data_IF_376841640365
#
_entry.id   IF_376841640365
#
_cell.length_a   1.000
_cell.length_b   1.000
_cell.length_c   1.000
_cell.angle_alpha   90.00
_cell.angle_beta   90.00
_cell.angle_gamma   90.00
#
_symmetry.space_group_name_H-M   'P 1'
#
loop_
_entity.id
_entity.type
_entity.pdbx_description
1 polymer ?
#
# COMPACT_ATOMS: atom_id res chain seq x y z
N UNK A 1 -10.82 -15.41 39.83
CA UNK A 1 -10.72 -14.89 41.21
C UNK A 1 -9.55 -14.57 41.30
N UNK A 2 -9.05 -13.45 41.90
CA UNK A 2 -7.61 -13.24 42.49
C UNK A 2 -7.36 -13.02 43.77
N UNK A 3 -6.49 -13.83 44.15
CA UNK A 3 -5.83 -13.55 45.93
C UNK A 3 -4.69 -13.26 46.12
N UNK A 4 -4.40 -11.88 46.62
CA UNK A 4 -2.79 -11.21 47.07
C UNK A 4 -2.84 -12.25 48.06
N UNK A 5 -1.17 -12.25 47.92
CA UNK A 5 -0.81 -12.53 49.34
C UNK A 5 0.81 -11.63 49.82
N UNK A 6 0.71 -11.18 50.69
CA UNK A 6 1.84 -10.01 50.76
C UNK A 6 3.23 -10.38 51.19
N UNK A 7 3.36 -11.67 50.76
CA UNK A 7 4.97 -12.13 50.83
C UNK A 7 5.46 -12.28 49.39
N UNK A 8 6.27 -11.06 48.91
CA UNK A 8 6.58 -11.08 47.40
C UNK A 8 6.72 -12.83 46.83
N UNK A 9 6.93 -12.83 46.14
CA UNK A 9 7.03 -14.62 45.46
C UNK A 9 8.72 -14.19 45.38
N UNK A 10 9.54 -13.26 45.47
CA UNK A 10 11.30 -13.27 45.46
C UNK A 10 11.55 -12.42 46.66
N UNK A 11 12.88 -12.64 47.20
CA UNK A 11 13.31 -11.20 47.97
C UNK A 11 14.08 -10.20 47.50
N UNK A 12 13.66 -8.77 48.21
CA UNK A 12 13.73 -7.86 47.42
C UNK A 12 14.70 -6.95 48.55
N UNK A 13 16.10 -6.41 48.20
CA UNK A 13 16.85 -5.85 48.92
C UNK A 13 17.71 -4.64 48.14
N UNK A 14 17.36 -3.72 48.66
CA UNK A 14 18.52 -2.54 47.91
C UNK A 14 19.14 -2.15 49.44
N UNK A 15 20.85 -2.58 49.29
CA UNK A 15 21.58 -1.54 50.27
C UNK A 15 22.14 -0.12 50.11
N UNK A 16 22.06 0.35 48.83
CA UNK A 16 22.27 2.11 48.82
C UNK A 16 20.98 2.03 47.91
N UNK A 17 20.36 3.45 48.02
CA UNK A 17 18.96 3.98 47.14
C UNK A 17 19.72 4.93 46.17
N UNK A 18 19.84 4.41 44.59
CA UNK A 18 19.76 5.08 43.68
C UNK A 18 18.30 5.75 42.78
N UNK A 19 18.06 6.54 43.07
CA UNK A 19 17.26 7.42 41.90
C UNK A 19 17.31 7.38 41.13
N UNK A 20 18.45 7.43 40.10
CA UNK A 20 18.75 7.09 38.54
C UNK A 20 18.39 5.91 38.31
N UNK A 21 19.11 5.27 38.98
CA UNK A 21 18.92 3.52 38.46
C UNK A 21 17.30 2.79 38.76
N UNK A 22 16.41 3.87 39.79
CA UNK A 22 15.33 3.59 40.14
C UNK A 22 13.93 4.05 39.13
N UNK A 23 14.52 4.88 38.04
CA UNK A 23 13.85 5.60 36.89
C UNK A 23 14.08 4.27 35.93
N UNK A 24 15.30 4.27 35.49
CA UNK A 24 15.66 3.23 34.68
C UNK A 24 14.64 1.65 35.30
N UNK A 25 14.66 1.37 36.25
CA UNK A 25 13.55 -0.24 36.77
C UNK A 25 12.44 0.18 35.92
N UNK A 26 11.62 1.80 36.24
CA UNK A 26 10.70 2.01 35.52
C UNK A 26 9.93 1.63 34.06
N UNK A 27 11.37 1.36 33.29
CA UNK A 27 10.85 0.42 31.99
C UNK A 27 10.55 -1.34 32.15
N UNK A 28 11.30 -1.36 33.26
CA UNK A 28 10.83 -3.11 33.54
C UNK A 28 8.99 -3.01 34.45
N UNK A 29 8.67 -1.55 34.91
CA UNK A 29 7.32 -1.54 35.38
C UNK A 29 6.30 -1.09 34.00
N UNK A 30 6.44 -0.17 33.87
CA UNK A 30 5.27 0.99 32.56
C UNK A 30 5.84 1.03 31.47
N UNK A 31 7.30 0.35 31.05
CA UNK A 31 7.78 0.56 29.68
C UNK A 31 7.11 -0.56 28.85
N UNK A 32 7.03 -0.44 27.52
CA UNK A 32 6.61 -1.86 26.50
C UNK A 32 7.32 -3.04 26.49
N UNK A 33 7.92 -3.39 27.13
CA UNK A 33 8.63 -4.57 27.54
C UNK A 33 8.55 -5.21 29.05
N UNK A 34 7.84 -4.02 29.52
CA UNK A 34 7.82 -4.24 30.89
C UNK A 34 6.46 -4.97 31.26
N UNK A 35 6.75 -5.58 33.16
CA UNK A 35 5.64 -6.82 33.40
C UNK A 35 4.59 -6.47 33.23
N UNK A 36 3.67 -5.32 33.57
CA UNK A 36 2.65 -4.88 33.28
C UNK A 36 2.14 -5.27 31.54
N UNK A 37 3.35 -5.05 30.58
CA UNK A 37 2.62 -5.55 29.28
C UNK A 37 2.39 -6.96 29.17
N UNK A 38 3.45 -7.91 29.71
CA UNK A 38 3.25 -9.27 29.99
C UNK A 38 2.14 -9.79 30.67
N UNK A 39 1.79 -9.55 31.70
CA UNK A 39 0.52 -9.72 32.69
C UNK A 39 -0.47 -9.70 31.77
N UNK A 40 -0.75 -8.48 31.19
CA UNK A 40 -2.04 -8.10 30.64
C UNK A 40 -2.02 -8.70 29.06
N UNK A 41 -0.94 -8.91 28.68
CA UNK A 41 -0.94 -9.39 27.44
C UNK A 41 -1.51 -10.82 27.64
N UNK A 42 -1.03 -11.83 28.20
CA UNK A 42 -0.92 -13.00 28.66
C UNK A 42 -2.32 -13.43 28.99
N UNK A 43 -2.78 -12.88 29.88
CA UNK A 43 -4.31 -12.95 30.82
C UNK A 43 -5.25 -12.83 29.50
N UNK A 44 -5.18 -11.74 28.76
CA UNK A 44 -6.48 -11.10 27.69
C UNK A 44 -6.44 -12.28 26.67
N UNK A 45 -4.88 -12.94 26.34
CA UNK A 45 -4.96 -14.09 25.30
C UNK A 45 -5.62 -14.95 26.09
N UNK A 46 -5.04 -15.42 27.21
CA UNK A 46 -6.00 -16.93 28.35
C UNK A 46 -7.37 -16.49 27.86
N UNK A 47 -8.14 -15.67 28.26
CA UNK A 47 -9.07 -14.82 27.86
C UNK A 47 -10.22 -15.52 26.94
N UNK A 48 -9.23 -15.08 25.91
CA UNK A 48 -9.59 -15.45 24.54
C UNK A 48 -9.37 -16.96 23.97
N UNK A 49 -8.54 -17.38 24.36
CA UNK A 49 -8.24 -18.69 23.78
C UNK A 49 -8.88 -20.02 24.13
N UNK A 50 -9.32 -20.45 23.00
CA UNK A 50 -10.17 -21.80 23.18
C UNK A 50 -9.52 -23.18 23.69
N UNK A 51 -8.54 -22.98 23.56
CA UNK A 51 -7.51 -24.24 24.39
C UNK A 51 -7.18 -24.44 25.36
N UNK A 52 -8.03 -25.89 26.22
CA UNK A 52 -8.02 -25.63 28.01
C UNK A 52 -6.62 -25.16 28.21
N UNK A 53 -5.19 -26.22 27.57
CA UNK A 53 -4.29 -26.50 28.32
C UNK A 53 -3.25 -25.10 27.91
N UNK A 54 -3.56 -24.65 26.68
CA UNK A 54 -2.79 -22.91 26.76
C UNK A 54 -3.26 -22.17 27.11
N UNK A 55 -4.92 -22.07 27.53
CA UNK A 55 -5.39 -21.13 28.06
C UNK A 55 -5.06 -20.84 29.78
N UNK A 56 -4.64 -22.32 30.21
CA UNK A 56 -4.15 -22.36 31.70
C UNK A 56 -2.49 -21.72 31.61
N UNK A 57 -1.72 -22.58 30.57
CA UNK A 57 -0.08 -21.85 30.53
C UNK A 57 -0.60 -20.12 30.89
N UNK A 58 -1.29 -19.55 29.96
CA UNK A 58 -1.53 -18.10 29.70
C UNK A 58 -1.39 -17.34 30.94
N UNK A 59 -3.03 -18.05 31.87
CA UNK A 59 -3.74 -17.99 33.05
C UNK A 59 -2.50 -18.04 34.00
N UNK A 60 -1.38 -18.68 34.25
CA UNK A 60 -0.48 -18.96 35.10
C UNK A 60 0.25 -18.29 34.57
N UNK A 61 1.24 -18.20 33.23
CA UNK A 61 2.16 -17.12 33.62
C UNK A 61 1.85 -15.53 33.45
N UNK A 62 0.71 -15.46 33.17
CA UNK A 62 0.29 -13.94 33.07
C UNK A 62 -0.28 -13.30 34.48
N UNK A 63 -0.70 -14.55 35.51
CA UNK A 63 -0.77 -14.35 37.00
C UNK A 63 0.59 -14.40 37.57
N UNK A 64 1.96 -15.17 36.91
CA UNK A 64 3.18 -14.65 37.44
C UNK A 64 3.94 -13.38 37.21
N UNK A 65 3.54 -12.68 35.99
CA UNK A 65 3.87 -11.33 36.09
C UNK A 65 3.52 -10.34 36.83
N UNK A 66 2.23 -10.48 37.27
CA UNK A 66 1.56 -9.85 37.96
C UNK A 66 2.40 -9.38 39.76
N UNK A 67 3.23 -10.93 40.11
CA UNK A 67 3.91 -10.83 41.10
C UNK A 67 5.48 -10.06 40.60
N UNK A 68 6.06 -10.53 39.14
CA UNK A 68 7.13 -9.43 39.05
C UNK A 68 7.13 -8.40 38.47
N UNK A 69 5.52 -7.64 38.97
CA UNK A 69 5.29 -6.91 38.74
C UNK A 69 5.59 -5.48 40.18
N UNK A 70 5.00 -6.35 41.17
CA UNK A 70 5.03 -6.40 42.42
C UNK A 70 6.57 -6.56 42.54
N UNK A 71 7.36 -7.35 42.36
CA UNK A 71 8.87 -7.17 42.65
C UNK A 71 9.92 -5.69 41.90
N UNK A 72 9.17 -5.83 40.94
CA UNK A 72 10.40 -4.47 40.20
C UNK A 72 9.55 -3.40 41.18
N UNK A 73 8.05 -3.37 41.39
CA UNK A 73 7.61 -2.00 41.84
C UNK A 73 8.21 -1.55 42.71
N UNK A 74 8.54 -2.73 44.11
CA UNK A 74 9.55 -2.76 44.86
C UNK A 74 10.69 -1.90 44.86
N UNK A 75 11.42 -2.69 43.89
CA UNK A 75 13.09 -2.44 43.69
C UNK A 75 12.77 -1.03 43.62
N UNK A 76 11.99 -0.74 42.36
CA UNK A 76 11.80 0.81 41.83
C UNK A 76 11.61 1.75 43.06
N UNK A 77 10.11 1.40 43.81
CA UNK A 77 9.97 1.86 45.23
C UNK A 77 11.31 2.48 46.32
N UNK A 78 11.66 1.07 46.60
CA UNK A 78 13.32 1.33 47.37
C UNK A 78 14.04 2.07 46.79
N UNK A 79 15.04 2.28 45.63
CA UNK A 79 15.62 2.89 44.76
C UNK A 79 15.05 4.88 44.78
N UNK A 80 14.01 4.82 44.54
CA UNK A 80 13.39 6.42 44.19
C UNK A 80 13.24 7.13 46.01
N UNK A 81 13.37 6.14 46.90
CA UNK A 81 13.16 6.62 48.01
C UNK A 81 13.55 8.03 48.45
N UNK A 82 15.22 8.29 47.81
CA UNK A 82 15.64 9.40 48.42
C UNK A 82 14.82 10.97 47.77
N UNK A 83 13.80 10.52 46.43
CA UNK A 83 13.55 11.79 45.92
C UNK A 83 12.53 12.27 46.26
N UNK A 84 11.56 11.63 47.66
CA UNK A 84 10.68 12.62 48.85
C UNK A 84 11.51 13.49 49.69
N UNK A 85 12.69 13.38 49.64
CA UNK A 85 13.11 13.89 51.32
C UNK A 85 14.86 14.46 50.88
N UNK A 86 15.68 14.15 49.68
CA UNK A 86 16.41 14.67 49.20
C UNK A 86 16.72 15.81 48.29
N UNK A 87 16.96 16.93 48.56
CA UNK A 87 16.25 18.33 47.82
C UNK A 87 17.25 18.07 46.53
N UNK A 88 18.63 17.29 46.86
CA UNK A 88 19.55 17.68 45.11
C UNK A 88 18.94 16.70 43.80
N UNK A 89 18.23 14.82 44.72
CA UNK A 89 17.82 14.13 43.73
C UNK A 89 16.23 14.58 43.32
N UNK A 90 15.60 15.42 44.31
CA UNK A 90 14.34 15.53 43.92
C UNK A 90 14.38 16.44 42.35
N UNK A 91 15.28 17.50 42.45
CA UNK A 91 15.89 18.33 41.35
C UNK A 91 16.02 17.80 40.17
N UNK A 92 16.94 16.18 39.94
CA UNK A 92 17.22 15.96 39.21
C UNK A 92 16.31 15.26 38.77
N UNK A 93 14.99 14.96 39.10
CA UNK A 93 14.20 13.77 38.40
C UNK A 93 12.61 14.55 38.93
N UNK A 94 12.40 16.18 38.73
CA UNK A 94 11.00 16.34 39.16
C UNK A 94 9.82 15.91 38.93
N UNK A 95 9.74 15.14 37.39
CA UNK A 95 8.52 14.49 36.93
C UNK A 95 8.36 13.17 38.16
N UNK A 96 8.98 12.29 38.61
CA UNK A 96 8.89 11.64 39.24
C UNK A 96 8.60 11.91 40.75
N UNK A 97 9.56 12.55 41.42
CA UNK A 97 9.80 13.37 42.65
C UNK A 97 7.91 14.45 43.22
N UNK A 98 8.02 15.37 41.84
CA UNK A 98 6.86 16.17 42.43
C UNK A 98 5.33 15.42 41.65
N UNK A 99 5.70 15.27 40.32
CA UNK A 99 4.06 14.89 39.66
C UNK A 99 3.95 13.27 40.08
N UNK A 100 4.99 12.97 40.20
CA UNK A 100 5.06 11.26 40.32
C UNK A 100 4.51 10.97 41.95
N UNK A 101 4.86 11.72 43.03
CA UNK A 101 4.87 11.47 44.09
C UNK A 101 6.06 11.02 44.78
N UNK A 102 7.39 10.95 44.19
CA UNK A 102 8.79 9.94 44.59
C UNK A 102 8.62 8.57 44.95
N UNK A 103 7.76 8.21 44.10
CA UNK A 103 7.14 6.69 43.79
C UNK A 103 7.06 6.29 42.47
N UNK A 104 6.98 4.97 42.31
CA UNK A 104 6.01 4.17 41.25
C UNK A 104 4.78 4.71 40.72
N UNK A 105 4.68 4.80 39.19
CA UNK A 105 3.65 5.42 38.86
C UNK A 105 3.89 4.17 37.04
N UNK A 106 2.43 4.51 36.83
CA UNK A 106 2.85 3.60 34.91
C UNK A 106 3.08 4.41 34.00
N UNK A 107 4.25 4.87 34.24
CA UNK A 107 5.44 5.39 33.29
C UNK A 107 6.51 4.45 32.76
N UNK A 108 7.12 4.66 31.92
CA UNK A 108 8.35 4.05 31.69
C UNK A 108 9.59 5.11 32.17
N UNK A 109 10.67 4.96 31.65
CA UNK A 109 12.05 5.49 32.14
C UNK A 109 12.23 6.85 31.59
N UNK A 110 11.04 6.89 30.62
CA UNK A 110 11.52 8.54 30.04
C UNK A 110 9.88 8.95 30.26
N UNK A 111 9.47 9.05 31.45
CA UNK A 111 8.02 9.67 31.72
C UNK A 111 7.19 9.57 30.61
N UNK A 112 6.63 8.18 29.66
CA UNK A 112 5.80 8.10 28.64
C UNK A 112 4.59 7.33 30.03
N UNK A 113 3.33 7.59 29.87
CA UNK A 113 2.17 6.92 30.43
C UNK A 113 2.31 5.47 29.70
N UNK A 114 2.38 4.69 30.39
CA UNK A 114 2.02 2.65 29.83
C UNK A 114 0.12 3.46 28.88
N UNK A 115 1.06 2.35 27.62
CA UNK A 115 -0.62 2.03 26.76
C UNK A 115 -1.43 0.60 26.58
N UNK A 116 -1.63 0.61 26.28
CA UNK A 116 -2.64 -0.97 25.65
C UNK A 116 -1.94 -1.15 24.44
N UNK A 117 -1.39 0.12 23.47
CA UNK A 117 -0.87 -0.18 22.02
C UNK A 117 0.18 -1.35 22.52
N UNK A 118 0.95 -1.28 23.47
CA UNK A 118 2.16 -2.20 23.56
C UNK A 118 1.72 -3.77 23.59
N UNK A 119 0.17 -4.09 23.84
CA UNK A 119 -0.06 -5.53 23.53
C UNK A 119 -0.17 -6.03 22.41
N UNK A 120 -0.18 -7.18 22.64
CA UNK A 120 -0.38 -8.32 21.02
C UNK A 120 -1.40 -9.46 21.42
N UNK A 121 -2.45 -9.10 20.96
CA UNK A 121 -3.68 -9.56 21.38
C UNK A 121 -4.23 -9.63 20.02
N UNK A 122 -4.34 -11.33 19.30
CA UNK A 122 -4.91 -11.30 17.93
C UNK A 122 -6.01 -12.27 17.52
N UNK A 123 -6.44 -12.60 18.77
CA UNK A 123 -6.93 -14.12 19.09
C UNK A 123 -6.85 -15.29 18.50
N UNK A 124 -5.57 -15.52 17.11
CA UNK A 124 -4.85 -16.48 17.02
C UNK A 124 -3.86 -17.02 17.46
N UNK A 125 -3.96 -18.19 18.35
CA UNK A 125 -3.46 -18.51 19.23
C UNK A 125 -1.64 -18.84 18.82
N UNK A 126 -1.46 -19.29 17.96
CA UNK A 126 -0.70 -19.77 17.30
C UNK A 126 0.39 -18.26 16.80
N UNK A 127 -0.62 -17.82 16.71
CA UNK A 127 0.16 -15.78 16.16
C UNK A 127 0.62 -15.11 17.73
N UNK A 128 0.01 -15.45 18.76
CA UNK A 128 -0.06 -14.64 19.66
C UNK A 128 1.14 -15.85 20.59
N UNK A 129 1.30 -16.88 20.58
CA UNK A 129 2.33 -17.66 21.10
C UNK A 129 3.72 -17.20 20.83
N UNK A 130 4.00 -16.63 19.05
CA UNK A 130 5.07 -16.56 18.64
C UNK A 130 5.14 -14.94 19.54
N UNK A 131 3.90 -14.41 19.50
CA UNK A 131 4.29 -12.68 20.23
C UNK A 131 4.89 -12.81 21.58
N UNK A 132 4.38 -13.92 22.14
CA UNK A 132 5.12 -14.12 23.31
C UNK A 132 6.29 -13.97 23.43
N UNK A 133 6.66 -15.58 22.89
CA UNK A 133 8.04 -15.48 23.08
C UNK A 133 9.03 -14.59 22.50
N UNK A 134 8.65 -13.48 21.70
CA UNK A 134 9.19 -12.19 21.47
C UNK A 134 9.17 -11.23 22.21
N UNK A 135 7.99 -11.37 22.97
CA UNK A 135 7.84 -10.03 24.21
C UNK A 135 8.80 -10.60 25.10
N UNK A 136 8.89 -12.19 25.39
CA UNK A 136 10.23 -12.46 26.51
C UNK A 136 11.13 -12.23 26.23
N UNK A 137 11.65 -12.36 25.29
CA UNK A 137 12.88 -11.82 24.13
C UNK A 137 13.55 -10.51 24.68
N UNK A 138 12.24 -9.82 24.26
CA UNK A 138 12.17 -8.31 24.78
C UNK A 138 12.88 -8.09 25.83
N UNK A 139 11.89 -8.34 27.08
CA UNK A 139 11.78 -8.17 28.24
C UNK A 139 13.24 -8.47 29.44
N UNK A 140 13.82 -9.84 28.54
CA UNK A 140 14.98 -10.25 28.92
C UNK A 140 16.63 -9.81 28.39
N UNK A 141 16.41 -8.64 27.16
CA UNK A 141 17.56 -8.23 26.76
C UNK A 141 17.39 -7.18 27.95
N UNK A 142 16.31 -5.98 28.16
CA UNK A 142 15.71 -5.05 29.50
C UNK A 142 16.53 -5.58 30.42
N UNK A 143 16.10 -6.65 31.17
CA UNK A 143 16.84 -7.08 32.19
C UNK A 143 18.22 -7.11 32.41
N UNK A 144 18.60 -7.85 31.09
CA UNK A 144 20.28 -7.53 31.08
C UNK A 144 20.61 -6.32 31.11
N UNK A 145 20.10 -5.04 30.57
CA UNK A 145 20.74 -4.30 30.46
C UNK A 145 20.85 -3.85 31.84
N UNK A 146 19.31 -3.79 32.64
CA UNK A 146 19.32 -3.21 33.79
C UNK A 146 20.51 -4.07 35.00
N UNK A 147 20.85 -5.20 34.80
CA UNK A 147 21.72 -6.06 35.54
C UNK A 147 23.16 -4.86 35.39
N UNK A 148 23.71 -4.88 33.89
CA UNK A 148 24.43 -4.12 33.65
C UNK A 148 24.90 -2.88 34.55
N UNK A 149 23.94 -1.75 34.72
CA UNK A 149 23.91 -0.83 34.88
C UNK A 149 23.48 -0.37 36.37
N UNK A 150 23.11 -1.81 36.94
CA UNK A 150 22.96 -2.00 38.37
C UNK A 150 24.40 -1.83 39.17
N UNK A 151 24.26 -1.10 40.88
CA UNK A 151 25.42 -1.39 40.95
C UNK A 151 25.24 -1.91 42.66
N UNK A 152 23.93 -2.19 43.10
CA UNK A 152 23.50 -2.60 44.65
C UNK A 152 23.16 -4.77 44.37
N UNK A 153 24.05 -4.84 44.96
CA UNK A 153 24.26 -6.42 44.91
C UNK A 153 22.42 -7.33 44.98
N UNK A 154 21.64 -6.70 46.02
CA UNK A 154 20.37 -7.06 46.18
C UNK A 154 19.45 -6.92 44.98
N UNK A 155 19.52 -6.11 44.49
CA UNK A 155 18.46 -5.43 43.07
C UNK A 155 19.45 -6.44 42.12
N UNK A 156 20.81 -6.70 42.02
CA UNK A 156 21.11 -7.69 41.03
C UNK A 156 20.99 -9.29 41.09
N UNK A 157 20.09 -9.27 42.15
CA UNK A 157 20.09 -10.93 42.48
C UNK A 157 18.60 -11.35 41.99
N UNK A 158 18.05 -10.10 42.73
CA UNK A 158 16.57 -9.85 42.13
C UNK A 158 16.18 -9.69 40.39
N UNK A 159 16.73 -8.75 40.04
CA UNK A 159 16.74 -8.86 38.65
C UNK A 159 17.37 -10.26 37.61
N UNK A 160 18.46 -10.85 38.27
CA UNK A 160 18.77 -12.02 37.82
C UNK A 160 17.85 -12.88 38.11
N UNK A 161 16.75 -13.13 38.95
CA UNK A 161 15.33 -14.37 38.89
C UNK A 161 14.67 -14.03 38.23
N UNK A 162 14.36 -12.27 37.79
CA UNK A 162 13.41 -12.11 36.56
C UNK A 162 13.70 -12.12 35.31
N UNK A 163 15.00 -11.94 35.01
CA UNK A 163 15.53 -11.93 33.84
C UNK A 163 15.66 -14.01 33.45
N UNK A 164 15.86 -14.74 34.33
CA UNK A 164 16.07 -15.52 34.35
C UNK A 164 14.19 -16.71 34.09
N UNK A 165 13.44 -16.15 34.69
CA UNK A 165 11.99 -16.45 34.78
C UNK A 165 12.07 -16.01 32.75
N UNK A 166 12.34 -14.91 32.66
CA UNK A 166 11.69 -14.76 31.00
C UNK A 166 12.55 -16.04 30.10
N UNK A 167 12.79 -16.68 30.70
CA UNK A 167 14.06 -17.71 29.85
C UNK A 167 12.90 -18.84 29.76
N UNK A 168 12.46 -19.07 31.11
CA UNK A 168 11.46 -20.11 31.55
C UNK A 168 10.09 -20.24 30.13
N UNK A 169 9.92 -18.56 30.64
CA UNK A 169 8.33 -18.70 29.97
C UNK A 169 8.36 -18.56 28.28
N UNK A 170 9.73 -18.36 27.81
CA UNK A 170 10.20 -17.79 26.35
C UNK A 170 10.13 -19.69 25.93
N UNK A 171 10.81 -20.36 27.21
CA UNK A 171 10.45 -22.00 27.06
C UNK A 171 9.23 -22.46 26.74
N UNK A 172 8.49 -22.19 27.96
CA UNK A 172 7.21 -22.75 27.89
C UNK A 172 6.07 -22.29 26.66
N UNK A 173 6.20 -21.01 26.36
CA UNK A 173 5.86 -20.41 25.35
C UNK A 173 6.09 -20.95 23.41
N UNK A 174 7.22 -21.75 23.80
CA UNK A 174 7.88 -22.57 22.62
C UNK A 174 7.54 -23.89 22.53
N UNK A 175 7.69 -24.34 23.99
CA UNK A 175 6.78 -25.72 23.42
C UNK A 175 5.71 -25.75 23.19
N UNK A 176 4.48 -24.68 24.05
CA UNK A 176 3.22 -24.79 23.62
C UNK A 176 2.96 -24.63 22.07
N UNK A 177 3.73 -24.06 21.28
CA UNK A 177 3.31 -23.19 19.85
C UNK A 177 4.02 -24.80 19.05
N UNK A 178 5.09 -25.23 19.69
CA UNK A 178 5.59 -26.54 19.14
C UNK A 178 4.74 -28.00 19.00
N UNK A 179 4.12 -28.52 20.08
CA UNK A 179 3.20 -29.02 20.71
C UNK A 179 1.92 -28.98 19.87
N UNK A 180 1.57 -27.61 19.15
CA UNK A 180 0.62 -27.41 18.14
C UNK A 180 0.91 -28.51 16.66
N UNK A 181 2.18 -28.73 16.37
CA UNK A 181 2.52 -29.57 14.92
C UNK A 181 2.01 -29.31 13.94
N UNK A 182 1.83 -27.69 14.04
CA UNK A 182 1.84 -26.76 12.98
C UNK A 182 3.07 -26.76 12.14
N UNK A 183 2.97 -26.73 10.84
CA UNK A 183 4.63 -26.18 9.88
C UNK A 183 4.64 -24.62 10.66
N UNK A 184 6.13 -24.92 10.73
CA UNK A 184 6.64 -23.39 11.16
C UNK A 184 6.13 -22.12 10.67
N UNK A 185 6.05 -21.72 9.17
CA UNK A 185 5.62 -20.71 8.38
C UNK A 185 4.44 -21.19 8.08
N UNK A 186 3.32 -21.67 8.65
CA UNK A 186 2.00 -21.86 8.81
C UNK A 186 1.06 -21.00 9.46
N UNK A 187 0.30 -19.84 8.79
CA UNK A 187 0.19 -18.55 9.69
C UNK A 187 -1.65 -18.85 9.21
N UNK A 188 -2.47 -18.91 10.17
CA UNK A 188 -3.87 -18.97 9.39
C UNK A 188 -4.10 -20.21 8.71
N UNK A 189 -5.44 -20.00 8.01
CA UNK A 189 -6.00 -20.68 6.98
C UNK A 189 -5.50 -20.57 5.86
N UNK A 190 -5.63 -19.71 4.92
CA UNK A 190 -5.62 -19.17 3.39
C UNK A 190 -4.10 -19.71 2.71
N UNK A 191 -3.75 -20.54 2.13
CA UNK A 191 -2.74 -20.86 1.44
C UNK A 191 -1.95 -19.82 0.29
N UNK A 192 -0.58 -19.53 0.83
CA UNK A 192 -0.03 -18.62 -0.02
C UNK A 192 0.15 -18.41 -1.39
N UNK A 193 0.30 -17.44 -2.48
CA UNK A 193 0.19 -18.13 -3.93
C UNK A 193 1.35 -18.81 -4.40
N UNK A 194 1.15 -20.11 -5.00
CA UNK A 194 2.45 -20.57 -5.48
C UNK A 194 3.10 -20.02 -6.15
N UNK A 195 4.08 -20.27 -6.25
CA UNK A 195 5.82 -19.49 -6.94
C UNK A 195 5.56 -18.34 -6.20
N UNK A 196 4.82 -17.50 -6.24
CA UNK A 196 5.32 -15.95 -5.32
C UNK A 196 6.04 -16.20 -4.06
N UNK A 197 5.19 -17.48 -2.91
CA UNK A 197 5.90 -17.36 -1.91
C UNK A 197 7.14 -17.86 -1.64
N UNK A 198 7.75 -18.12 -2.90
CA UNK A 198 9.30 -18.58 -2.94
C UNK A 198 10.02 -17.73 -3.56
N UNK A 199 9.66 -16.70 -3.62
CA UNK A 199 10.46 -15.47 -4.70
C UNK A 199 10.99 -14.88 -3.79
N UNK A 200 12.49 -14.33 -3.77
CA UNK A 200 12.91 -13.49 -2.81
C UNK A 200 13.37 -11.88 -3.29
N UNK A 201 12.97 -10.49 -3.28
CA UNK A 201 12.91 -9.90 -4.09
C UNK A 201 14.35 -9.03 -3.09
N UNK A 202 15.63 -9.12 -4.37
CA UNK A 202 16.19 -7.61 -4.00
C UNK A 202 15.92 -6.59 -4.01
N UNK A 203 15.52 -5.70 -3.55
CA UNK A 203 14.90 -4.51 -3.49
C UNK A 203 15.49 -3.09 -3.15
N UNK A 204 16.79 -3.94 -2.53
CA UNK A 204 17.95 -2.68 -2.32
C UNK A 204 19.04 -3.59 -2.31
N UNK A 205 19.53 -2.85 -4.29
CA UNK A 205 20.45 -3.35 -4.94
C UNK A 205 21.74 -2.88 -4.65
N UNK A 206 22.84 -3.35 -5.12
CA UNK A 206 24.15 -2.67 -5.53
C UNK A 206 25.68 -2.37 -4.96
N UNK A 207 26.09 -1.08 -4.61
CA UNK A 207 27.60 -1.21 -3.57
C UNK A 207 26.86 0.25 -2.93
N UNK A 208 27.25 0.02 -1.64
CA UNK A 208 26.77 1.30 -0.56
C UNK A 208 28.34 1.79 -0.45
N UNK A 209 28.09 2.84 0.27
CA UNK A 209 29.70 4.16 0.39
C UNK A 209 30.78 3.60 1.26
N UNK A 210 29.73 2.24 2.15
CA UNK A 210 30.31 2.06 3.23
C UNK A 210 30.72 0.41 2.73
N UNK A 211 31.17 -0.35 1.56
CA UNK A 211 31.42 -1.49 1.25
C UNK A 211 30.07 -2.44 1.44
N UNK A 212 28.87 -1.93 1.51
CA UNK A 212 27.55 -3.05 1.73
C UNK A 212 28.02 -3.13 0.08
N UNK A 213 27.59 -4.68 0.25
CA UNK A 213 26.97 -5.31 -1.23
C UNK A 213 25.69 -6.02 -0.97
N UNK A 214 25.20 -6.70 -2.25
CA UNK A 214 24.14 -7.60 -2.48
C UNK A 214 24.59 -8.69 -1.54
N UNK A 215 23.60 -9.17 -0.39
CA UNK A 215 24.20 -10.51 0.16
C UNK A 215 23.66 -11.65 -0.24
N UNK A 216 24.18 -12.63 -0.45
CA UNK A 216 23.66 -14.31 -0.45
C UNK A 216 23.80 -15.16 0.78
N UNK A 217 22.41 -15.54 1.74
CA UNK A 217 22.19 -16.59 2.53
C UNK A 217 21.40 -17.39 2.19
N UNK A 218 20.96 -18.24 3.49
CA UNK A 218 20.11 -19.42 3.39
C UNK A 218 18.67 -18.36 3.49
N UNK A 219 18.67 -17.52 3.47
CA UNK A 219 17.42 -16.56 3.70
C UNK A 219 16.72 -16.39 1.72
N UNK A 220 17.55 -16.07 0.98
CA UNK A 220 17.52 -15.69 0.23
C UNK A 220 17.93 -16.53 -0.94
N UNK A 221 18.81 -17.52 -0.26
CA UNK A 221 19.34 -18.83 -1.80
C UNK A 221 19.61 -20.05 -1.38
N UNK A 222 19.12 -20.81 -2.24
CA UNK A 222 19.05 -22.46 -1.66
C UNK A 222 17.63 -22.86 -1.49
N UNK A 223 17.55 -24.31 -1.54
CA UNK A 223 15.90 -24.86 -1.07
C UNK A 223 15.12 -24.46 -2.38
N UNK A 224 13.73 -23.85 -1.95
CA UNK A 224 12.89 -23.72 -3.09
C UNK A 224 12.92 -21.62 -3.72
N UNK A 225 14.05 -21.01 -3.13
CA UNK A 225 14.12 -20.13 -3.06
C UNK A 225 14.22 -19.41 -4.39
N UNK A 226 13.11 -18.95 -5.16
CA UNK A 226 13.90 -18.23 -6.45
C UNK A 226 14.18 -16.67 -5.88
N UNK A 227 15.19 -16.32 -6.67
CA UNK A 227 15.99 -14.64 -5.96
C UNK A 227 15.67 -14.15 -7.41
N UNK A 228 15.24 -12.85 -7.07
CA UNK A 228 14.21 -11.87 -8.27
C UNK A 228 15.47 -10.20 -8.27
N UNK A 229 16.35 -10.50 -9.05
CA UNK A 229 17.13 -9.36 -8.96
C UNK A 229 16.66 -7.67 -9.46
N UNK A 230 17.05 -6.97 -8.49
CA UNK A 230 16.55 -5.83 -9.00
C UNK A 230 14.98 -5.65 -9.36
N UNK A 231 13.31 -6.22 -9.01
CA UNK A 231 12.25 -6.11 -9.71
C UNK A 231 11.96 -4.79 -9.78
N UNK A 232 12.14 -3.62 -9.47
CA UNK A 232 11.69 -2.16 -9.86
C UNK A 232 12.51 -1.91 -11.37
N UNK A 233 13.39 -2.28 -11.56
CA UNK A 233 14.01 -2.52 -12.99
C UNK A 233 13.86 -2.95 -14.24
N UNK A 234 12.87 -4.24 -14.16
CA UNK A 234 12.57 -5.42 -15.25
C UNK A 234 11.59 -4.71 -16.28
N UNK A 235 11.26 -3.90 -16.06
CA UNK A 235 10.03 -3.25 -16.81
C UNK A 235 10.72 -2.53 -17.84
N UNK A 236 11.83 -1.48 -17.24
CA UNK A 236 12.62 -0.76 -17.58
C UNK A 236 13.28 -0.77 -19.25
N UNK A 237 12.84 -0.17 -20.44
CA UNK A 237 13.78 -0.50 -21.13
C UNK A 237 15.39 -0.04 -21.13
N UNK A 238 16.05 -1.31 -21.75
CA UNK A 238 17.63 -1.03 -22.11
C UNK A 238 18.17 -1.51 -20.69
N UNK A 239 17.63 -1.60 -19.86
CA UNK A 239 18.31 -3.04 -18.51
C UNK A 239 18.37 -4.55 -19.24
N UNK A 240 19.56 -4.90 -19.47
CA UNK A 240 19.85 -6.50 -19.30
C UNK A 240 18.99 -7.29 -18.16
N UNK A 241 17.94 -7.55 -18.55
CA UNK A 241 17.34 -8.59 -17.84
C UNK A 241 17.93 -9.96 -17.74
N UNK A 242 18.96 -9.89 -16.54
CA UNK A 242 19.45 -11.32 -15.90
C UNK A 242 18.62 -11.98 -14.51
N UNK A 243 17.86 -11.52 -14.22
CA UNK A 243 16.93 -11.84 -13.60
C UNK A 243 15.12 -12.29 -13.93
N UNK A 244 14.73 -13.83 -13.03
CA UNK A 244 13.45 -14.72 -13.05
C UNK A 244 12.43 -13.02 -12.87
N UNK A 245 11.54 -13.09 -13.79
CA UNK A 245 10.42 -12.02 -13.37
C UNK A 245 9.54 -12.36 -12.62
N UNK A 246 8.69 -11.23 -12.01
CA UNK A 246 7.84 -11.86 -10.73
C UNK A 246 6.63 -12.01 -11.23
N UNK A 247 6.54 -13.08 -10.62
CA UNK A 247 5.29 -14.09 -10.81
C UNK A 247 4.21 -13.26 -10.12
N UNK A 248 3.18 -12.45 -10.84
CA UNK A 248 2.20 -11.81 -9.95
C UNK A 248 0.57 -12.74 -10.11
N UNK A 249 0.97 -13.81 -11.01
CA UNK A 249 -0.46 -14.10 -11.16
C UNK A 249 -1.15 -15.27 -9.62
N UNK A 250 -1.72 -14.15 -9.22
CA UNK A 250 -2.59 -14.32 -8.20
C UNK A 250 -3.97 -15.88 -8.21
N UNK A 251 -4.26 -15.75 -9.75
CA UNK A 251 -5.19 -16.89 -9.72
C UNK A 251 -5.42 -16.84 -11.99
N UNK A 252 -5.79 -17.70 -11.85
CA UNK A 252 -6.44 -17.83 -13.46
C UNK A 252 -7.05 -16.91 -14.21
N UNK A 253 -6.76 -16.11 -15.14
CA UNK A 253 -7.65 -15.35 -15.44
C UNK A 253 -8.81 -16.08 -15.79
N UNK A 254 -10.21 -15.80 -15.18
CA UNK A 254 -11.65 -15.99 -15.58
C UNK A 254 -12.00 -15.24 -16.67
N UNK A 255 -12.81 -15.69 -17.90
CA UNK A 255 -12.99 -14.78 -18.77
C UNK A 255 -12.37 -14.18 -19.93
N UNK A 256 -10.90 -13.75 -19.68
CA UNK A 256 -9.79 -13.60 -20.52
C UNK A 256 -10.36 -13.45 -21.70
N UNK A 257 -10.32 -14.74 -22.66
CA UNK A 257 -10.86 -15.08 -23.89
C UNK A 257 -11.75 -14.22 -24.57
N UNK A 258 -13.06 -14.13 -23.94
CA UNK A 258 -14.13 -13.42 -23.85
C UNK A 258 -13.88 -11.83 -24.15
N UNK A 259 -12.89 -11.49 -23.41
CA UNK A 259 -12.67 -9.96 -23.19
C UNK A 259 -11.32 -9.39 -24.98
N UNK A 260 -10.93 -10.70 -24.57
CA UNK A 260 -9.96 -10.54 -25.80
C UNK A 260 -10.71 -10.29 -26.85
N UNK A 261 -11.89 -11.27 -27.13
CA UNK A 261 -12.45 -11.05 -28.37
C UNK A 261 -13.28 -10.07 -28.21
N UNK A 262 -13.71 -9.36 -27.21
CA UNK A 262 -14.38 -7.82 -27.52
C UNK A 262 -13.22 -6.70 -27.66
N UNK A 263 -11.81 -6.96 -26.94
CA UNK A 263 -11.08 -5.96 -27.96
C UNK A 263 -10.33 -6.09 -28.86
N UNK A 264 -10.32 -6.99 -29.72
CA UNK A 264 -10.02 -7.37 -31.04
C UNK A 264 -11.21 -7.15 -32.07
N UNK A 265 -12.59 -6.94 -31.27
CA UNK A 265 -13.65 -6.76 -32.54
C UNK A 265 -13.81 -5.30 -32.36
N UNK A 266 -13.94 -4.57 -31.37
CA UNK A 266 -13.66 -2.96 -31.12
C UNK A 266 -12.81 -2.37 -31.75
N UNK A 267 -11.26 -2.86 -31.59
CA UNK A 267 -10.21 -2.85 -32.56
C UNK A 267 -9.92 -2.34 -33.74
N UNK A 268 -10.91 -3.55 -34.58
CA UNK A 268 -11.51 -3.91 -35.94
C UNK A 268 -12.76 -2.69 -36.10
N UNK A 269 -13.67 -2.17 -35.57
CA UNK A 269 -14.55 -1.43 -35.53
C UNK A 269 -13.73 0.15 -35.92
N UNK A 270 -12.74 0.44 -34.87
CA UNK A 270 -12.11 1.23 -34.64
C UNK A 270 -11.40 1.74 -36.21
N UNK A 271 -10.55 0.69 -36.54
CA UNK A 271 -9.59 0.77 -37.86
C UNK A 271 -11.24 0.64 -39.11
N UNK A 272 -12.13 0.84 -39.01
CA UNK A 272 -13.01 0.87 -40.13
C UNK A 272 -13.66 2.37 -40.28
N UNK A 273 -13.73 2.99 -38.66
CA UNK A 273 -14.31 4.34 -38.32
C UNK A 273 -12.94 5.12 -39.52
N UNK A 274 -11.98 5.00 -38.67
CA UNK A 274 -10.58 6.07 -39.29
C UNK A 274 -10.12 5.85 -40.61
N UNK A 275 -10.70 4.83 -41.17
CA UNK A 275 -10.90 4.42 -42.77
C UNK A 275 -11.66 5.21 -43.10
N UNK A 276 -13.18 5.59 -42.49
CA UNK A 276 -13.88 6.08 -43.15
C UNK A 276 -13.66 7.56 -42.72
N UNK A 277 -13.24 7.74 -41.74
CA UNK A 277 -12.78 9.44 -41.53
C UNK A 277 -11.46 9.65 -42.63
N UNK A 278 -10.51 8.88 -43.05
CA UNK A 278 -9.75 9.28 -44.08
C UNK A 278 -10.10 10.03 -45.46
N UNK A 279 -11.27 9.23 -45.92
CA UNK A 279 -11.96 9.73 -47.07
C UNK A 279 -13.14 11.26 -46.33
N UNK A 280 -13.98 11.22 -45.17
CA UNK A 280 -14.75 12.15 -44.91
C UNK A 280 -13.58 13.43 -44.67
N UNK A 281 -12.82 13.67 -43.83
CA UNK A 281 -11.66 14.95 -43.40
C UNK A 281 -11.43 15.71 -44.46
N UNK A 282 -11.37 14.93 -45.63
CA UNK A 282 -10.73 15.88 -47.02
C UNK A 282 -11.77 16.57 -48.31
N UNK A 283 -12.65 16.01 -47.66
CA UNK A 283 -14.44 16.68 -47.84
C UNK A 283 -14.37 18.15 -46.93
N UNK A 284 -14.45 17.61 -45.50
CA UNK A 284 -14.59 18.23 -44.15
C UNK A 284 -13.61 19.51 -44.43
N UNK A 285 -12.85 19.49 -45.13
CA UNK A 285 -11.28 20.87 -45.04
C UNK A 285 -11.58 21.13 -46.03
N UNK A 286 -12.41 20.81 -47.29
CA UNK A 286 -13.16 22.20 -48.54
C UNK A 286 -14.24 21.97 -48.20
N UNK A 287 -14.98 22.20 -47.59
CA UNK A 287 -15.94 22.66 -46.56
C UNK A 287 -15.86 23.42 -46.00
N UNK A 288 -14.80 23.78 -44.93
CA UNK A 288 -14.73 24.51 -44.20
C UNK A 288 -14.39 26.38 -45.02
N UNK A 289 -14.29 27.19 -43.87
CA UNK A 289 -14.38 28.64 -44.70
C UNK A 289 -13.52 29.53 -43.94
N UNK A 290 -13.06 28.99 -42.94
CA UNK A 290 -12.26 29.42 -41.83
C UNK A 290 -10.94 29.04 -42.49
N UNK A 291 -9.68 28.95 -42.28
CA UNK A 291 -8.40 28.91 -42.30
C UNK A 291 -8.33 28.31 -41.24
N UNK A 292 -8.20 29.01 -39.64
CA UNK A 292 -7.75 27.74 -38.60
C UNK A 292 -8.81 26.21 -38.81
N UNK A 293 -10.08 26.27 -38.95
CA UNK A 293 -10.61 25.05 -39.15
C UNK A 293 -10.23 24.17 -40.06
N UNK A 294 -10.01 24.79 -41.42
CA UNK A 294 -9.16 23.98 -42.42
C UNK A 294 -7.61 23.73 -42.03
N UNK A 295 -7.14 24.69 -41.00
CA UNK A 295 -5.70 23.76 -40.53
C UNK A 295 -5.96 22.75 -39.79
N UNK A 296 -6.70 22.64 -38.75
CA UNK A 296 -7.49 21.81 -37.70
C UNK A 296 -7.59 20.51 -38.78
N UNK A 297 -8.40 20.56 -39.67
CA UNK A 297 -9.02 19.19 -40.02
C UNK A 297 -7.97 18.48 -40.72
N UNK A 298 -6.68 19.38 -41.77
CA UNK A 298 -5.67 18.96 -42.13
C UNK A 298 -4.66 18.12 -40.95
N UNK A 299 -4.32 19.03 -39.94
CA UNK A 299 -3.72 18.46 -38.54
C UNK A 299 -4.35 17.17 -38.22
N UNK A 300 -5.72 17.09 -38.35
CA UNK A 300 -6.05 15.57 -37.79
C UNK A 300 -6.53 14.72 -38.84
N UNK A 301 -6.50 14.84 -40.18
CA UNK A 301 -6.24 14.10 -41.14
C UNK A 301 -4.64 13.15 -41.10
N UNK A 302 -3.91 14.10 -40.73
CA UNK A 302 -2.74 13.16 -40.42
C UNK A 302 -2.36 12.41 -39.19
N UNK A 303 -2.91 13.20 -38.05
CA UNK A 303 -3.02 12.09 -36.99
C UNK A 303 -3.67 10.52 -37.21
N UNK A 304 -5.39 10.86 -38.47
CA UNK A 304 -5.94 9.58 -38.62
C UNK A 304 -5.02 8.47 -39.24
N UNK A 305 -4.29 9.23 -39.91
CA UNK A 305 -3.42 8.29 -40.94
C UNK A 305 -2.72 7.01 -39.84
N UNK A 306 -2.09 7.80 -38.53
CA UNK A 306 -1.03 7.64 -37.99
C UNK A 306 -2.10 6.80 -36.87
N UNK A 307 -2.95 7.02 -36.22
CA UNK A 307 -4.16 5.96 -35.86
C UNK A 307 -4.36 4.78 -36.14
N UNK A 308 -4.45 5.00 -38.11
CA UNK A 308 -4.47 3.53 -38.42
C UNK A 308 -3.37 2.42 -38.25
N UNK A 309 -2.08 3.20 -38.21
CA UNK A 309 -1.14 2.09 -38.26
C UNK A 309 -0.63 1.73 -37.06
N UNK A 310 -1.37 2.94 -36.08
CA UNK A 310 -1.20 1.99 -34.13
C UNK A 310 -2.16 0.85 -34.43
N UNK A 311 -3.69 1.49 -34.45
CA UNK A 311 -4.65 -0.42 -34.90
C UNK A 311 -4.10 -1.33 -35.45
N UNK A 312 -3.58 -0.85 -36.78
CA UNK A 312 -2.97 -2.66 -37.97
C UNK A 312 -2.17 -2.80 -36.43
N UNK A 313 -0.78 -2.20 -35.90
CA UNK A 313 0.21 -2.60 -34.53
C UNK A 313 -0.14 -3.24 -33.32
N UNK A 314 -1.76 -2.60 -33.13
CA UNK A 314 -2.02 -3.17 -32.01
C UNK A 314 -3.27 -4.53 -32.33
N UNK A 315 -3.42 -4.74 -33.13
CA UNK A 315 -4.41 -6.35 -34.20
C UNK A 315 -2.81 -7.08 -33.95
N UNK A 316 -1.84 -6.99 -34.44
CA UNK A 316 -0.64 -7.50 -35.05
C UNK A 316 -0.21 -7.76 -33.44
N UNK A 317 -0.10 -7.08 -32.30
CA UNK A 317 0.75 -7.68 -30.94
C UNK A 317 -0.32 -8.79 -30.31
N UNK A 318 -1.54 -8.68 -31.10
CA UNK A 318 -2.58 -9.34 -30.30
C UNK A 318 -2.44 -10.38 -31.26
N UNK A 319 -1.60 -10.92 -32.19
CA UNK A 319 -1.63 -12.17 -32.67
C UNK A 319 -2.78 -12.57 -33.63
N UNK A 320 -3.39 -11.17 -34.02
CA UNK A 320 -4.71 -11.34 -34.97
C UNK A 320 -4.47 -10.40 -36.27
N UNK A 321 -5.05 -10.94 -37.19
CA UNK A 321 -5.34 -10.18 -38.61
C UNK A 321 -6.00 -8.97 -38.48
N UNK A 322 -5.06 -7.56 -38.73
CA UNK A 322 -5.62 -6.42 -39.46
C UNK A 322 -6.68 -6.15 -40.46
N UNK A 323 -7.80 -7.00 -39.82
CA UNK A 323 -9.01 -6.85 -40.68
C UNK A 323 -10.50 -5.72 -39.93
N UNK A 324 -10.47 -4.35 -40.48
CA UNK A 324 -11.72 -3.81 -40.49
C UNK A 324 -12.67 -4.41 -40.82
N UNK A 325 -13.90 -4.10 -39.48
CA UNK A 325 -15.06 -4.37 -39.18
C UNK A 325 -16.06 -3.31 -39.87
N UNK A 326 -16.96 -3.26 -40.37
CA UNK A 326 -18.10 -2.30 -40.70
C UNK A 326 -18.50 -1.32 -39.37
N UNK A 327 -18.07 -0.40 -39.34
CA UNK A 327 -18.39 0.62 -38.21
C UNK A 327 -19.56 1.53 -38.52
N UNK A 328 -20.75 0.68 -38.20
CA UNK A 328 -22.01 1.90 -38.42
C UNK A 328 -22.47 2.89 -37.72
N UNK A 329 -21.44 2.95 -36.70
CA UNK A 329 -21.95 4.56 -35.63
C UNK A 329 -21.25 5.20 -36.87
N UNK A 330 -19.87 4.87 -37.17
CA UNK A 330 -19.28 6.15 -37.49
C UNK A 330 -20.06 6.53 -39.20
N UNK A 331 -20.36 5.53 -39.88
CA UNK A 331 -21.17 5.85 -41.16
C UNK A 331 -22.01 6.59 -41.22
N UNK A 332 -22.92 6.45 -39.90
CA UNK A 332 -23.93 7.64 -39.98
C UNK A 332 -23.39 8.54 -39.54
N UNK A 333 -22.54 8.74 -38.74
CA UNK A 333 -22.32 10.07 -38.83
C UNK A 333 -21.17 11.55 -39.56
N UNK A 334 -20.49 10.35 -40.66
CA UNK A 334 -20.11 10.77 -41.78
C UNK A 334 -21.28 11.34 -42.65
N UNK A 335 -22.38 10.21 -42.89
CA UNK A 335 -23.37 10.47 -43.56
C UNK A 335 -24.07 11.90 -42.84
N UNK A 336 -24.36 12.40 -41.50
CA UNK A 336 -24.69 13.17 -40.78
C UNK A 336 -23.63 14.58 -41.59
N UNK A 337 -22.03 14.40 -41.51
CA UNK A 337 -21.38 14.84 -41.92
C UNK A 337 -21.06 15.49 -43.06
N UNK A 338 -22.29 14.65 -44.14
CA UNK A 338 -21.99 14.84 -45.51
C UNK A 338 -23.44 16.02 -45.71
N UNK A 339 -24.43 15.97 -44.63
CA UNK A 339 -25.60 16.65 -45.03
C UNK A 339 -25.59 18.54 -44.43
N UNK A 340 -24.40 18.13 -43.06
CA UNK A 340 -24.26 19.58 -42.89
C UNK A 340 -23.36 20.04 -43.75
N UNK A 341 -22.48 19.63 -44.82
CA UNK A 341 -21.58 20.29 -45.97
C UNK A 341 -22.84 20.82 -47.14
N UNK A 342 -23.82 20.00 -47.01
CA UNK A 342 -24.73 20.29 -48.60
C UNK A 342 -25.29 21.47 -47.74
N UNK A 343 -25.75 21.52 -46.90
CA UNK A 343 -26.91 22.84 -46.11
C UNK A 343 -25.75 24.07 -45.96
N UNK A 344 -24.89 23.73 -45.05
CA UNK A 344 -23.65 24.41 -45.40
C UNK A 344 -23.62 25.36 -46.52
N UNK A 345 -23.17 25.09 -47.66
CA UNK A 345 -23.77 25.86 -48.91
C UNK A 345 -24.58 26.60 -49.11
N UNK A 346 -25.60 26.74 -48.56
CA UNK A 346 -26.78 27.72 -48.39
C UNK A 346 -26.68 28.92 -46.96
N UNK A 347 -25.67 28.80 -45.97
CA UNK A 347 -25.57 29.22 -44.87
C UNK A 347 -24.12 30.30 -45.60
N UNK A 348 -24.14 31.59 -44.34
CA UNK A 348 -23.07 32.22 -44.26
C UNK A 348 -21.70 31.87 -43.91
N UNK A 349 -21.08 32.27 -43.74
CA UNK A 349 -19.56 32.11 -43.11
C UNK A 349 -19.48 31.62 -42.10
N UNK A 350 -19.76 31.86 -40.99
CA UNK A 350 -19.85 31.46 -38.99
C UNK A 350 -20.84 30.67 -39.21
N UNK A 351 -21.55 30.75 -39.19
CA UNK A 351 -22.98 29.29 -39.06
C UNK A 351 -23.38 27.96 -39.79
N UNK A 352 -22.03 28.42 -41.41
CA UNK A 352 -21.69 27.06 -42.07
C UNK A 352 -20.80 25.96 -40.96
N UNK A 353 -19.54 27.10 -40.89
CA UNK A 353 -18.53 26.71 -39.92
C UNK A 353 -18.80 25.99 -38.71
N UNK A 354 -19.47 26.66 -37.77
CA UNK A 354 -20.38 26.13 -36.71
C UNK A 354 -20.97 24.62 -37.13
N UNK A 355 -21.69 24.89 -37.92
CA UNK A 355 -22.55 23.85 -37.76
C UNK A 355 -21.29 22.13 -38.61
N UNK A 356 -20.40 22.50 -39.46
CA UNK A 356 -19.23 21.42 -39.76
C UNK A 356 -18.47 21.48 -38.25
N UNK A 357 -18.59 21.98 -37.20
CA UNK A 357 -17.33 21.80 -35.99
C UNK A 357 -18.36 21.15 -35.14
N UNK A 358 -19.96 21.47 -35.09
CA UNK A 358 -20.57 20.82 -34.48
C UNK A 358 -20.97 18.40 -34.74
N UNK A 359 -20.55 19.01 -36.42
CA UNK A 359 -20.33 17.53 -36.72
C UNK A 359 -19.20 17.05 -36.67
N UNK A 360 -18.02 17.27 -36.43
CA UNK A 360 -16.55 17.08 -36.19
C UNK A 360 -16.88 16.52 -34.89
N UNK A 361 -17.09 17.21 -33.56
CA UNK A 361 -16.89 16.65 -32.50
C UNK A 361 -18.07 15.55 -32.21
N UNK A 362 -19.11 15.49 -32.70
CA UNK A 362 -19.55 14.02 -32.45
C UNK A 362 -18.75 13.08 -33.03
N UNK A 363 -17.94 13.15 -33.96
CA UNK A 363 -17.03 12.13 -34.87
C UNK A 363 -15.93 11.78 -33.30
N UNK A 364 -15.43 12.83 -32.77
CA UNK A 364 -14.75 12.98 -31.80
C UNK A 364 -14.91 12.36 -30.68
N UNK A 365 -16.12 12.97 -30.18
CA UNK A 365 -17.21 12.37 -29.24
C UNK A 365 -17.24 10.93 -29.39
N UNK A 366 -17.12 9.59 -30.36
CA UNK A 366 -17.38 8.68 -30.69
C UNK A 366 -16.10 7.92 -30.84
N UNK A 367 -15.02 8.52 -31.02
CA UNK A 367 -13.53 8.03 -30.86
C UNK A 367 -12.91 8.04 -29.96
N UNK A 368 -13.29 8.94 -29.03
CA UNK A 368 -13.12 8.99 -27.34
C UNK A 368 -13.92 8.46 -26.77
N UNK A 369 -14.88 7.61 -26.95
CA UNK A 369 -15.71 6.46 -26.08
C UNK A 369 -15.10 5.36 -26.40
N UNK A 370 -15.26 4.62 -27.72
CA UNK A 370 -14.33 3.53 -28.08
C UNK A 370 -12.72 3.16 -28.32
N UNK A 371 -12.03 4.47 -28.09
CA UNK A 371 -10.88 4.34 -27.96
C UNK A 371 -10.28 4.37 -26.15
N UNK A 372 -11.42 4.58 -25.38
CA UNK A 372 -11.20 4.43 -23.75
C UNK A 372 -11.70 3.60 -23.66
N UNK A 373 -12.47 2.79 -24.49
CA UNK A 373 -12.88 1.59 -23.92
C UNK A 373 -11.71 0.09 -24.63
N UNK A 374 -11.82 0.35 -25.54
CA UNK A 374 -10.05 0.26 -26.30
C UNK A 374 -9.23 -0.21 -25.06
N UNK A 375 -8.57 0.41 -24.65
CA UNK A 375 -7.77 0.86 -23.73
C UNK A 375 -7.93 0.11 -22.71
N UNK A 376 -9.26 0.42 -21.79
CA UNK A 376 -9.19 -0.53 -20.57
C UNK A 376 -9.28 -1.92 -20.96
N UNK A 377 -9.88 -2.28 -21.49
CA UNK A 377 -9.80 -3.76 -21.84
C UNK A 377 -8.32 -4.36 -22.15
N UNK A 378 -7.34 -3.71 -23.03
CA UNK A 378 -6.13 -3.66 -22.78
C UNK A 378 -5.20 -4.02 -21.49
N UNK A 379 -5.52 -2.75 -20.56
CA UNK A 379 -4.84 -2.81 -19.82
C UNK A 379 -5.31 -3.86 -18.77
N UNK A 380 -7.17 -4.59 -18.66
CA UNK A 380 -7.15 -5.57 -17.99
C UNK A 380 -7.07 -6.88 -18.19
N UNK A 381 -6.08 -6.95 -19.74
CA UNK A 381 -5.98 -7.98 -20.29
C UNK A 381 -4.12 -8.04 -19.68
N UNK A 382 -3.67 -7.09 -19.23
CA UNK A 382 -2.09 -7.32 -19.22
C UNK A 382 -1.66 -6.79 -20.63
N UNK A 383 -2.25 -6.13 -21.47
CA UNK A 383 -1.75 -5.72 -22.63
C UNK A 383 -0.87 -4.45 -22.91
N UNK A 384 -0.02 -3.92 -22.05
CA UNK A 384 0.61 -2.67 -22.10
C UNK A 384 0.80 -2.09 -23.04
N UNK A 385 1.88 -2.73 -24.21
CA UNK A 385 2.26 -2.41 -25.25
C UNK A 385 0.89 -1.65 -26.34
N UNK A 386 0.01 -2.67 -25.98
CA UNK A 386 -1.67 -2.02 -26.98
C UNK A 386 -2.44 -0.55 -26.32
N UNK A 387 -2.33 -0.90 -24.94
CA UNK A 387 -2.82 -0.07 -24.04
C UNK A 387 -1.83 1.28 -24.46
N UNK A 388 -0.71 1.86 -24.37
CA UNK A 388 -0.25 2.45 -24.48
C UNK A 388 -0.04 3.24 -26.08
N UNK A 389 -0.12 2.32 -27.33
CA UNK A 389 -0.97 2.72 -28.72
C UNK A 389 -2.56 3.23 -28.31
N UNK A 390 -3.27 3.09 -27.94
CA UNK A 390 -4.61 3.54 -27.70
C UNK A 390 -4.57 4.86 -26.81
N UNK A 391 -3.64 5.42 -26.16
CA UNK A 391 -3.51 6.24 -25.14
C UNK A 391 -3.00 7.01 -25.67
N UNK A 392 -2.12 6.58 -26.55
CA UNK A 392 -1.86 7.95 -27.65
C UNK A 392 -2.65 8.52 -28.40
N UNK A 393 -3.71 7.83 -29.38
CA UNK A 393 -4.26 7.99 -30.43
C UNK A 393 -5.57 8.78 -29.45
N UNK A 394 -6.29 7.96 -28.38
CA UNK A 394 -6.89 8.74 -27.30
C UNK A 394 -6.40 10.10 -26.88
N UNK A 395 -5.36 10.67 -26.61
CA UNK A 395 -5.01 11.75 -26.58
C UNK A 395 -5.12 12.82 -27.83
N UNK A 396 -5.26 12.36 -28.80
CA UNK A 396 -4.89 12.95 -30.08
C UNK A 396 -6.51 13.40 -30.48
N UNK A 397 -7.50 12.35 -30.04
CA UNK A 397 -8.86 12.38 -30.67
C UNK A 397 -9.27 13.69 -28.98
N UNK A 398 -9.05 13.69 -28.69
CA UNK A 398 -9.31 14.52 -27.02
C UNK A 398 -8.47 15.97 -27.45
N UNK A 399 -7.51 16.12 -27.71
CA UNK A 399 -6.84 17.53 -28.35
C UNK A 399 -7.61 17.86 -29.25
N UNK A 400 -8.15 17.33 -30.84
CA UNK A 400 -8.98 17.33 -31.49
C UNK A 400 -10.00 18.14 -31.36
N UNK A 401 -10.96 17.22 -29.98
CA UNK A 401 -12.28 17.76 -29.77
C UNK A 401 -11.90 19.20 -28.73
N UNK A 402 -10.77 19.53 -27.62
CA UNK A 402 -10.91 20.11 -27.67
C UNK A 402 -10.25 22.07 -28.80
N UNK A 403 -9.65 21.51 -29.88
CA UNK A 403 -9.07 22.91 -30.59
C UNK A 403 -10.61 22.99 -31.30
N UNK A 404 -11.56 22.25 -31.58
CA UNK A 404 -12.50 22.46 -32.50
C UNK A 404 -13.89 23.37 -31.65
N UNK A 405 -13.49 23.06 -29.92
CA UNK A 405 -14.17 24.04 -29.04
C UNK A 405 -13.76 25.22 -29.32
N UNK A 406 -12.38 25.91 -29.31
CA UNK A 406 -11.56 26.81 -29.71
C UNK A 406 -11.77 27.82 -30.55
N UNK A 407 -12.00 27.00 -31.38
CA UNK A 407 -11.95 27.96 -32.89
C UNK A 407 -13.70 28.09 -33.05
N UNK A 408 -14.91 27.33 -32.43
CA UNK A 408 -16.38 27.79 -32.66
C UNK A 408 -16.00 28.98 -31.54
N UNK A 409 -15.77 29.01 -30.09
CA UNK A 409 -16.27 30.17 -29.46
C UNK A 409 -16.20 31.69 -30.25
N UNK A 410 -15.02 32.07 -31.11
CA UNK A 410 -14.83 33.32 -32.14
C UNK A 410 -16.13 33.63 -33.10
N UNK A 411 -15.91 32.14 -33.40
CA UNK A 411 -17.30 31.82 -34.08
C UNK A 411 -18.98 32.48 -33.82
N UNK A 412 -19.12 31.85 -32.83
CA UNK A 412 -20.56 32.07 -32.36
C UNK A 412 -20.58 33.45 -31.71
N UNK A 413 -19.24 34.08 -31.49
CA UNK A 413 -19.07 35.62 -30.77
C UNK A 413 -19.62 36.77 -32.05
N UNK A 414 -19.23 36.21 -33.63
CA UNK A 414 -19.28 37.05 -34.60
C UNK A 414 -20.88 36.97 -35.17
N UNK A 415 -21.74 35.82 -34.79
CA UNK A 415 -22.98 36.32 -34.62
C UNK A 415 -23.36 36.92 -33.55
N UNK A 416 -24.41 38.10 -33.80
CA UNK A 416 -24.52 39.23 -33.32
C UNK A 416 -25.42 38.18 -32.03
N UNK A 417 -25.34 38.70 -30.83
CA UNK A 417 -26.58 38.05 -29.62
C UNK A 417 -27.85 38.91 -29.96
N UNK A 418 -29.16 37.93 -29.75
CA UNK A 418 -29.61 38.86 -29.93
C UNK A 418 -30.03 40.34 -29.05
N UNK A 419 -30.66 41.28 -29.64
CA UNK A 419 -31.13 42.04 -28.58
C UNK A 419 -31.46 41.69 -26.94
N UNK A 420 -30.95 42.08 -25.95
CA UNK A 420 -31.89 41.57 -24.77
C UNK A 420 -33.02 41.62 -24.78
N UNK A 421 -33.91 40.51 -24.41
CA UNK A 421 -35.62 40.54 -24.33
C UNK A 421 -35.91 40.96 -23.01
N UNK A 422 -35.68 42.20 -23.17
CA UNK A 422 -36.31 43.32 -21.71
C UNK A 422 -37.75 42.71 -20.95
N UNK A 423 -37.25 41.73 -20.03
CA UNK A 423 -38.34 41.02 -19.60
C UNK A 423 -39.06 42.61 -19.16
N UNK A 424 -40.14 42.68 -19.27
CA UNK A 424 -40.74 43.37 -18.79
C UNK A 424 -41.79 42.67 -17.16
N UNK A 425 -41.23 43.54 -16.19
CA UNK A 425 -41.91 43.18 -14.99
C UNK A 425 -43.47 43.16 -15.01
#
# INVERSE_FOLDING_TARGET
MYHHVKKLMYTVRVDEPDPKFGNMLLEQFGGANGELAAAMQYSIQGLNCEDPGRKDLLMDIGTEELSHLEIVGTLARMHLKPLKSVREEAEADPLIAIAGGGGVNLFNSMGNPWTADYLKITGELDVDLRSNIAAEARAKIVYERLIDFCRDPGTKDALQFLMTREITHMRAFALALESMGKPSLSVGRIAPTAGLVDQFFNDSTGQGDLGEVDTRGPWNEGGPWEFVEAPAFQDLPGVENGGTAIRAQSAPPEGAEAIQEVLVDELRDLLHAEKQLLKALPKMQKAARTQQLQTLLRNHLAETEAQVERLNECLRILGTTARAKPCKGMAGLVEEGEEVMAEGKKKEDAPADLALIGAALRVEHYEIAAYTTARNMALQLAQPAVAQLLTLSLGEEQNAGQLLDQVAQPLMSAARMPSSVLLTV
#
